data_IF_550724090932
#
_entry.id   IF_550724090932
#
_cell.length_a   1.000
_cell.length_b   1.000
_cell.length_c   1.000
_cell.angle_alpha   90.00
_cell.angle_beta   90.00
_cell.angle_gamma   90.00
#
_symmetry.space_group_name_H-M   'P 1'
#
loop_
_entity.id
_entity.type
_entity.pdbx_description
1 polymer ?
#
# COMPACT_ATOMS: atom_id res chain seq x y z
N UNK A 1 -1.42 -27.92 92.92
CA UNK A 1 -3.03 -27.47 92.92
C UNK A 1 -2.78 -26.63 91.50
N UNK A 2 -3.66 -26.65 90.22
CA UNK A 2 -4.55 -28.05 90.14
C UNK A 2 -4.45 -28.41 89.09
N UNK A 3 -5.02 -30.04 88.73
CA UNK A 3 -4.96 -30.89 87.98
C UNK A 3 -5.74 -30.56 86.30
N UNK A 4 -5.32 -31.33 85.44
CA UNK A 4 -6.76 -31.90 84.67
C UNK A 4 -7.35 -30.83 83.88
N UNK A 5 -7.88 -30.80 82.10
CA UNK A 5 -8.35 -31.54 81.55
C UNK A 5 -8.27 -32.09 80.19
N UNK A 6 -8.23 -32.94 78.91
CA UNK A 6 -8.27 -32.89 77.72
C UNK A 6 -9.72 -31.74 77.01
N UNK A 7 -8.93 -31.66 75.78
CA UNK A 7 -10.34 -31.43 75.18
C UNK A 7 -9.53 -31.66 73.42
N UNK A 8 -10.15 -33.01 72.92
CA UNK A 8 -10.13 -32.75 71.16
C UNK A 8 -11.03 -32.17 70.62
N UNK A 9 -11.47 -31.24 69.79
CA UNK A 9 -11.95 -31.28 68.81
C UNK A 9 -11.35 -31.24 67.52
N UNK A 10 -11.49 -31.72 66.10
CA UNK A 10 -10.96 -31.77 64.97
C UNK A 10 -12.09 -30.59 64.15
N UNK A 11 -11.68 -29.47 63.46
CA UNK A 11 -12.90 -29.04 62.84
C UNK A 11 -11.51 -28.22 61.65
N UNK A 12 -11.62 -29.24 60.29
CA UNK A 12 -11.55 -28.38 59.22
C UNK A 12 -10.72 -27.47 58.53
N UNK A 13 -10.05 -28.07 57.81
CA UNK A 13 -8.56 -27.58 56.82
C UNK A 13 -9.94 -26.61 55.90
N UNK A 14 -10.02 -25.61 55.23
CA UNK A 14 -9.88 -25.08 54.24
C UNK A 14 -8.96 -23.80 53.77
N UNK A 15 -7.77 -24.28 53.31
CA UNK A 15 -7.08 -23.13 52.92
C UNK A 15 -7.26 -23.10 51.08
N UNK A 16 -7.71 -21.52 50.79
CA UNK A 16 -8.11 -20.76 49.31
C UNK A 16 -6.78 -21.00 48.44
N UNK A 17 -6.83 -22.12 48.05
CA UNK A 17 -5.64 -21.96 46.65
C UNK A 17 -6.51 -21.39 45.55
N UNK A 18 -5.84 -19.58 45.44
CA UNK A 18 -6.27 -19.17 44.18
C UNK A 18 -5.49 -19.85 43.32
N UNK A 19 -5.86 -21.01 42.62
CA UNK A 19 -5.64 -21.46 40.83
C UNK A 19 -6.13 -20.12 40.31
N UNK A 20 -4.76 -19.72 39.32
CA UNK A 20 -4.82 -18.78 38.62
C UNK A 20 -5.49 -19.98 37.11
N UNK A 21 -6.71 -19.77 36.76
CA UNK A 21 -6.61 -20.59 35.38
C UNK A 21 -5.95 -19.98 34.48
N UNK A 22 -4.96 -20.50 33.27
CA UNK A 22 -4.85 -20.18 32.53
C UNK A 22 -5.71 -21.36 31.44
N UNK A 23 -6.34 -20.26 30.71
CA UNK A 23 -7.34 -20.63 29.34
C UNK A 23 -6.46 -21.79 28.97
N UNK A 24 -7.02 -23.36 28.78
CA UNK A 24 -6.30 -23.91 27.88
C UNK A 24 -6.68 -23.28 26.19
N UNK A 25 -5.15 -23.34 25.81
CA UNK A 25 -5.21 -23.61 24.40
C UNK A 25 -5.51 -24.74 23.84
N UNK A 26 -6.43 -24.79 22.81
CA UNK A 26 -7.02 -26.02 22.32
C UNK A 26 -5.87 -26.80 21.57
N UNK A 27 -5.19 -27.57 22.13
CA UNK A 27 -4.29 -28.42 21.94
C UNK A 27 -5.22 -29.80 20.96
N UNK A 28 -5.19 -29.31 19.61
CA UNK A 28 -5.59 -30.18 18.67
C UNK A 28 -4.79 -31.48 19.06
N UNK A 29 -5.98 -32.74 18.40
CA UNK A 29 -5.23 -34.27 19.28
C UNK A 29 -3.97 -34.60 18.00
N UNK A 30 -3.33 -35.04 18.54
CA UNK A 30 -1.67 -35.47 17.27
C UNK A 30 -2.43 -36.62 16.76
N UNK A 31 -3.41 -37.54 17.07
CA UNK A 31 -4.16 -38.46 16.26
C UNK A 31 -4.82 -37.96 15.27
N UNK A 32 -5.37 -37.18 14.91
CA UNK A 32 -6.10 -36.27 14.44
C UNK A 32 -5.11 -36.10 12.61
N UNK A 33 -3.64 -35.54 12.83
CA UNK A 33 -2.76 -35.17 11.75
C UNK A 33 -2.50 -36.18 11.26
N UNK A 34 -2.41 -36.28 10.13
CA UNK A 34 -1.28 -36.64 8.89
C UNK A 34 -0.16 -36.75 8.62
N UNK A 35 0.87 -36.93 9.68
CA UNK A 35 2.25 -36.64 9.11
C UNK A 35 2.62 -37.07 8.04
N UNK A 36 2.30 -38.02 7.39
CA UNK A 36 2.95 -39.14 6.58
C UNK A 36 4.11 -39.97 6.41
N UNK A 37 4.69 -40.23 5.67
CA UNK A 37 6.33 -41.32 5.82
C UNK A 37 7.49 -39.91 6.12
N UNK A 38 8.64 -41.15 5.91
CA UNK A 38 9.61 -40.67 6.22
C UNK A 38 10.49 -40.90 4.29
N UNK A 39 10.32 -40.29 3.45
CA UNK A 39 10.15 -40.48 2.26
C UNK A 39 11.35 -39.61 2.05
N UNK A 40 11.77 -38.62 2.46
CA UNK A 40 12.32 -37.16 2.62
C UNK A 40 13.55 -37.42 2.26
N UNK A 41 14.73 -36.58 1.43
CA UNK A 41 16.18 -37.03 1.83
C UNK A 41 16.64 -36.15 3.51
N UNK A 42 15.54 -35.59 4.22
CA UNK A 42 16.24 -35.08 5.07
C UNK A 42 15.24 -35.32 6.38
N UNK A 43 14.31 -36.45 5.87
CA UNK A 43 13.79 -37.23 7.21
C UNK A 43 14.76 -37.99 8.32
N UNK A 44 14.28 -37.85 9.69
CA UNK A 44 14.81 -38.31 10.71
C UNK A 44 16.15 -37.61 10.62
N UNK A 45 16.28 -36.34 10.66
CA UNK A 45 17.98 -35.54 10.85
C UNK A 45 17.54 -34.99 12.74
N UNK A 46 16.48 -34.52 12.89
CA UNK A 46 15.61 -33.91 14.28
C UNK A 46 15.22 -32.31 13.87
N UNK A 47 14.76 -31.96 12.76
CA UNK A 47 14.42 -31.10 12.39
C UNK A 47 12.96 -31.41 11.43
N UNK A 48 12.03 -30.90 11.56
CA UNK A 48 10.95 -30.74 10.70
C UNK A 48 10.84 -30.12 9.55
N UNK A 49 10.93 -30.91 7.93
CA UNK A 49 10.98 -30.42 7.07
C UNK A 49 9.80 -30.38 6.44
N UNK A 50 8.36 -30.53 6.97
CA UNK A 50 7.56 -30.27 6.49
C UNK A 50 7.10 -28.97 6.57
N UNK A 51 6.40 -28.19 5.78
CA UNK A 51 6.16 -26.75 5.20
C UNK A 51 5.10 -26.84 6.18
N UNK A 52 4.10 -27.93 5.88
CA UNK A 52 2.57 -27.42 6.71
C UNK A 52 2.59 -27.56 8.42
N UNK A 53 4.00 -27.09 8.92
CA UNK A 53 3.79 -27.10 10.18
C UNK A 53 5.18 -25.76 10.86
N UNK A 54 4.49 -25.38 11.46
CA UNK A 54 5.54 -24.02 12.12
C UNK A 54 5.92 -24.25 13.62
N UNK A 55 6.86 -23.61 14.23
CA UNK A 55 7.75 -23.40 15.63
C UNK A 55 8.81 -24.27 15.23
N UNK A 56 9.32 -23.94 16.66
CA UNK A 56 11.00 -24.42 17.26
C UNK A 56 11.29 -25.70 16.48
N UNK A 57 12.07 -26.05 15.86
CA UNK A 57 12.49 -27.00 15.43
C UNK A 57 12.12 -27.52 14.09
N UNK A 58 11.54 -26.88 12.80
CA UNK A 58 11.80 -26.63 11.64
C UNK A 58 12.79 -26.51 11.01
N UNK A 59 13.16 -27.48 9.94
CA UNK A 59 14.48 -26.80 9.11
C UNK A 59 13.94 -25.49 8.61
N UNK A 60 15.75 -25.08 8.18
CA UNK A 60 15.65 -23.51 7.76
C UNK A 60 15.14 -23.42 6.55
N UNK A 61 15.21 -24.56 5.57
CA UNK A 61 14.94 -24.54 4.22
C UNK A 61 13.60 -25.03 4.28
N UNK A 62 12.67 -24.64 3.36
CA UNK A 62 11.38 -25.62 3.49
C UNK A 62 11.12 -25.80 2.04
N UNK A 63 10.68 -27.51 1.74
CA UNK A 63 10.36 -26.98 0.41
C UNK A 63 9.54 -28.22 -0.19
N UNK A 64 8.28 -27.76 -0.32
CA UNK A 64 6.93 -28.19 -1.00
C UNK A 64 6.90 -29.61 -1.30
N UNK A 65 8.01 -30.04 -1.55
CA UNK A 65 8.32 -31.59 -1.41
C UNK A 65 8.22 -32.58 -0.54
N UNK A 66 8.56 -31.91 0.89
CA UNK A 66 8.68 -32.71 2.03
C UNK A 66 7.50 -32.86 2.44
N UNK A 67 6.55 -32.20 1.51
CA UNK A 67 4.92 -32.15 2.32
C UNK A 67 4.94 -33.64 2.54
N UNK A 68 4.48 -34.20 3.87
CA UNK A 68 4.26 -35.40 4.07
C UNK A 68 5.40 -36.08 3.74
N UNK A 69 6.44 -36.41 4.12
CA UNK A 69 7.42 -36.73 3.99
C UNK A 69 9.11 -37.09 5.25
N UNK A 70 8.66 -36.27 6.03
CA UNK A 70 9.08 -36.08 6.98
C UNK A 70 8.74 -36.49 8.30
N UNK A 71 7.68 -37.41 8.53
CA UNK A 71 6.79 -37.86 9.68
C UNK A 71 7.15 -37.75 10.93
N UNK A 72 8.44 -38.63 11.22
CA UNK A 72 8.92 -39.06 12.46
C UNK A 72 9.73 -37.99 13.46
N UNK A 73 10.09 -36.71 12.72
CA UNK A 73 10.47 -35.43 13.48
C UNK A 73 9.29 -34.65 13.46
N UNK A 74 8.26 -34.32 12.52
CA UNK A 74 7.78 -33.44 12.91
C UNK A 74 6.26 -34.10 13.80
N UNK A 75 6.26 -35.19 13.60
CA UNK A 75 4.63 -35.67 14.73
C UNK A 75 6.09 -35.67 16.19
N UNK A 76 7.10 -35.53 16.33
CA UNK A 76 7.95 -35.76 17.79
C UNK A 76 7.91 -34.28 18.51
N UNK A 77 8.42 -33.37 17.28
CA UNK A 77 8.60 -32.02 17.50
C UNK A 77 7.04 -31.48 17.97
N UNK A 78 5.75 -32.00 17.33
CA UNK A 78 4.52 -31.38 17.47
C UNK A 78 3.76 -32.41 18.90
N UNK A 79 4.25 -33.23 19.17
CA UNK A 79 3.98 -33.95 20.46
C UNK A 79 4.89 -33.20 21.79
N UNK A 80 5.90 -32.95 21.58
CA UNK A 80 6.12 -31.66 22.37
C UNK A 80 6.09 -30.37 22.59
N UNK A 81 5.06 -29.83 21.55
CA UNK A 81 4.51 -28.69 21.57
C UNK A 81 5.49 -27.59 20.83
N UNK A 82 6.53 -27.99 20.26
CA UNK A 82 7.46 -27.06 20.20
C UNK A 82 7.19 -26.89 18.50
N UNK A 83 6.42 -27.24 17.61
CA UNK A 83 5.92 -26.95 16.33
C UNK A 83 4.40 -27.16 16.40
N UNK A 84 3.61 -26.03 15.77
CA UNK A 84 1.94 -26.62 15.48
C UNK A 84 1.62 -26.81 14.21
N UNK A 85 0.71 -27.61 13.24
CA UNK A 85 -0.05 -27.61 12.04
C UNK A 85 -0.17 -26.15 12.24
N UNK A 86 0.51 -25.41 10.56
CA UNK A 86 0.37 -23.87 10.00
C UNK A 86 -1.08 -24.31 9.97
N UNK A 87 -1.58 -23.39 10.23
CA UNK A 87 -2.61 -23.04 9.90
C UNK A 87 -2.38 -22.77 8.43
N UNK A 88 -2.98 -23.45 7.39
CA UNK A 88 -2.52 -22.96 6.02
C UNK A 88 -3.27 -21.13 5.83
N UNK A 89 -2.17 -20.63 5.46
CA UNK A 89 -2.84 -19.25 5.19
C UNK A 89 -3.66 -19.30 4.00
N UNK A 90 -5.04 -19.52 4.97
CA UNK A 90 -6.16 -19.14 3.81
C UNK A 90 -6.14 -18.18 4.40
N UNK A 91 -5.74 -16.84 3.75
CA UNK A 91 -6.82 -15.46 3.61
C UNK A 91 -8.45 -16.23 3.61
N UNK A 92 -8.49 -15.40 4.53
CA UNK A 92 -9.98 -15.83 5.88
C UNK A 92 -10.74 -16.63 4.73
N UNK A 93 -11.08 -18.05 5.61
CA UNK A 93 -11.48 -19.38 4.83
C UNK A 93 -12.78 -18.86 4.65
N UNK A 94 -13.69 -18.11 4.22
CA UNK A 94 -15.24 -18.36 3.52
C UNK A 94 -15.82 -19.49 3.42
N UNK A 95 -16.45 -20.48 4.42
CA UNK A 95 -16.57 -21.44 4.11
C UNK A 95 -17.18 -21.68 2.88
N UNK A 96 -16.47 -22.61 2.04
CA UNK A 96 -16.56 -23.08 0.36
C UNK A 96 -17.58 -23.59 0.32
N UNK A 97 -18.95 -23.60 1.61
CA UNK A 97 -20.24 -24.13 1.40
C UNK A 97 -21.01 -22.44 0.22
N UNK A 98 -20.20 -21.36 0.99
CA UNK A 98 -20.84 -19.70 0.64
C UNK A 98 -20.37 -19.63 -0.63
N UNK A 99 -19.34 -19.89 -1.01
CA UNK A 99 -19.18 -19.39 -2.48
C UNK A 99 -20.13 -20.00 -3.47
N UNK A 100 -20.37 -19.20 -4.26
CA UNK A 100 -21.34 -19.33 -5.26
C UNK A 100 -20.45 -19.54 -6.85
N UNK A 101 -20.05 -20.95 -6.88
CA UNK A 101 -19.38 -21.31 -8.41
C UNK A 101 -19.74 -21.30 -9.73
N UNK A 102 -21.26 -20.92 -9.29
CA UNK A 102 -22.20 -21.21 -10.16
C UNK A 102 -22.74 -22.91 -11.07
N UNK A 103 -22.62 -22.67 -12.34
CA UNK A 103 -23.13 -23.93 -13.03
C UNK A 103 -21.98 -24.06 -13.92
N UNK A 104 -21.69 -24.77 -15.14
CA UNK A 104 -20.94 -25.24 -16.38
C UNK A 104 -21.30 -24.96 -18.04
N UNK A 105 -21.59 -23.87 -17.56
CA UNK A 105 -22.57 -23.47 -19.34
C UNK A 105 -21.69 -22.76 -20.21
N UNK A 106 -20.37 -22.15 -19.45
CA UNK A 106 -19.79 -21.96 -20.60
C UNK A 106 -18.96 -22.63 -21.88
N UNK A 107 -18.51 -21.92 -22.98
CA UNK A 107 -17.30 -22.49 -23.79
C UNK A 107 -16.74 -23.41 -23.84
N UNK A 108 -16.10 -22.30 -22.39
CA UNK A 108 -15.02 -23.21 -21.93
C UNK A 108 -14.86 -23.87 -20.55
N UNK A 109 -16.09 -24.19 -19.87
CA UNK A 109 -16.14 -24.63 -18.92
C UNK A 109 -15.80 -26.51 -19.34
N UNK A 110 -15.28 -26.90 -18.05
CA UNK A 110 -14.37 -28.21 -18.01
C UNK A 110 -13.17 -28.57 -18.60
N UNK A 111 -12.41 -27.46 -19.15
CA UNK A 111 -10.89 -27.60 -19.91
C UNK A 111 -9.89 -27.50 -18.95
N UNK A 112 -9.95 -27.88 -18.05
CA UNK A 112 -9.14 -27.89 -16.79
C UNK A 112 -8.25 -26.41 -16.03
N UNK A 113 -8.66 -25.44 -16.55
CA UNK A 113 -8.68 -23.75 -16.21
C UNK A 113 -9.93 -23.33 -15.70
N UNK A 114 -9.51 -22.40 -14.97
CA UNK A 114 -10.49 -21.58 -14.31
C UNK A 114 -10.60 -20.14 -15.14
N UNK A 115 -11.81 -20.68 -15.56
CA UNK A 115 -12.67 -19.01 -16.89
C UNK A 115 -12.70 -17.97 -15.81
N UNK A 116 -13.32 -18.17 -14.50
CA UNK A 116 -14.31 -17.09 -14.17
C UNK A 116 -13.32 -15.87 -13.55
N UNK A 117 -13.22 -14.61 -13.73
CA UNK A 117 -12.66 -14.03 -13.35
C UNK A 117 -12.72 -12.88 -11.88
N UNK A 118 -13.96 -13.81 -11.19
CA UNK A 118 -14.02 -13.73 -9.66
C UNK A 118 -12.70 -14.33 -9.16
N UNK A 119 -12.09 -15.42 -9.46
CA UNK A 119 -11.03 -15.51 -8.87
C UNK A 119 -9.48 -15.11 -10.01
N UNK A 120 -8.43 -15.85 -8.96
CA UNK A 120 -7.58 -15.49 -9.34
C UNK A 120 -6.40 -16.56 -8.80
N UNK A 121 -5.10 -16.87 -9.02
CA UNK A 121 -4.14 -17.58 -9.01
C UNK A 121 -4.01 -17.98 -10.47
N UNK A 122 -3.06 -19.68 -10.01
CA UNK A 122 -1.78 -20.37 -11.09
C UNK A 122 -2.73 -21.27 -11.82
N UNK A 123 -4.03 -21.75 -11.67
CA UNK A 123 -4.46 -22.39 -12.41
C UNK A 123 -6.20 -21.58 -12.94
N UNK A 124 -5.68 -20.03 -12.99
CA UNK A 124 -7.17 -19.44 -14.06
C UNK A 124 -6.34 -19.49 -15.64
N UNK A 125 -7.29 -19.27 -16.71
CA UNK A 125 -7.45 -19.15 -18.16
C UNK A 125 -6.21 -18.13 -18.29
N UNK A 126 -5.58 -18.06 -19.61
CA UNK A 126 -5.00 -16.65 -19.69
C UNK A 126 -5.49 -15.75 -20.44
N UNK A 127 -6.55 -15.89 -21.20
CA UNK A 127 -7.87 -14.55 -21.32
C UNK A 127 -9.23 -14.92 -20.42
N UNK A 128 -9.39 -14.25 -19.70
CA UNK A 128 -10.64 -13.90 -19.10
C UNK A 128 -11.70 -13.30 -19.42
N UNK A 129 -12.77 -13.38 -19.32
CA UNK A 129 -14.14 -12.59 -19.62
C UNK A 129 -14.66 -12.65 -19.02
N UNK A 130 -15.77 -11.34 -18.73
CA UNK A 130 -16.74 -11.41 -18.08
C UNK A 130 -18.07 -12.37 -18.16
N UNK A 131 -18.40 -12.83 -19.75
CA UNK A 131 -19.30 -13.93 -19.78
C UNK A 131 -19.19 -15.16 -19.58
N UNK A 132 -17.65 -15.19 -18.03
CA UNK A 132 -17.29 -16.91 -17.73
C UNK A 132 -17.57 -16.22 -16.46
N UNK A 133 -18.27 -15.35 -15.69
CA UNK A 133 -18.79 -15.29 -14.79
C UNK A 133 -19.60 -16.37 -14.16
N UNK A 134 -19.39 -17.18 -13.20
CA UNK A 134 -20.32 -18.17 -12.47
C UNK A 134 -20.50 -19.28 -13.64
N UNK A 135 -19.44 -19.45 -14.64
CA UNK A 135 -20.19 -20.25 -15.77
C UNK A 135 -19.11 -21.63 -16.18
N UNK A 136 -17.89 -21.96 -15.20
CA UNK A 136 -16.75 -22.84 -14.85
C UNK A 136 -17.05 -23.13 -13.95
N UNK A 137 -17.74 -24.01 -12.96
CA UNK A 137 -17.96 -24.23 -11.89
C UNK A 137 -16.91 -24.93 -11.15
N UNK A 138 -16.92 -26.65 -12.27
CA UNK A 138 -16.18 -27.33 -11.72
C UNK A 138 -14.73 -27.03 -11.57
N UNK A 139 -14.24 -26.52 -12.47
CA UNK A 139 -12.59 -26.33 -12.55
C UNK A 139 -12.09 -25.09 -11.44
N UNK A 140 -13.14 -24.00 -11.30
CA UNK A 140 -13.34 -23.38 -10.13
C UNK A 140 -13.07 -23.52 -9.11
N UNK A 141 -13.98 -24.31 -9.05
CA UNK A 141 -14.05 -24.94 -7.46
C UNK A 141 -12.94 -26.21 -7.32
N UNK A 142 -12.19 -27.10 -8.74
CA UNK A 142 -11.38 -28.07 -8.32
C UNK A 142 -10.30 -27.38 -7.33
N UNK A 143 -10.22 -26.13 -8.67
CA UNK A 143 -8.51 -25.23 -8.23
C UNK A 143 -8.55 -24.34 -7.06
N UNK A 144 -9.86 -24.20 -6.77
CA UNK A 144 -10.14 -23.23 -5.06
C UNK A 144 -9.68 -24.38 -3.98
N UNK A 145 -10.56 -25.33 -4.12
CA UNK A 145 -10.37 -26.81 -2.89
C UNK A 145 -8.86 -26.77 -3.20
N UNK A 146 -8.36 -26.84 -3.97
CA UNK A 146 -6.72 -27.07 -4.50
C UNK A 146 -5.79 -26.19 -3.87
N UNK A 147 -6.24 -25.20 -3.27
CA UNK A 147 -5.91 -23.72 -2.95
C UNK A 147 -4.21 -22.94 -4.00
N UNK A 148 -4.92 -23.44 -5.20
CA UNK A 148 -4.78 -22.99 -7.07
C UNK A 148 -5.34 -21.65 -7.29
N UNK A 149 -6.39 -21.23 -6.86
CA UNK A 149 -6.49 -20.12 -7.26
C UNK A 149 -7.83 -19.39 -5.91
N UNK A 150 -7.64 -18.35 -5.75
CA UNK A 150 -8.62 -17.31 -4.49
C UNK A 150 -9.71 -16.98 -4.74
N UNK A 151 -10.61 -16.42 -4.12
CA UNK A 151 -11.63 -15.86 -4.71
C UNK A 151 -11.46 -14.57 -4.29
N UNK A 152 -11.18 -13.41 -5.41
CA UNK A 152 -10.91 -11.95 -5.68
C UNK A 152 -12.27 -11.18 -4.79
N UNK A 153 -11.62 -11.38 -3.46
CA UNK A 153 -12.96 -10.55 -2.58
C UNK A 153 -12.04 -10.79 -1.27
N UNK A 154 -11.41 -12.15 -1.05
CA UNK A 154 -10.69 -11.89 0.68
C UNK A 154 -9.27 -11.89 0.80
N UNK A 155 -8.99 -11.11 0.45
CA UNK A 155 -7.31 -10.42 0.13
C UNK A 155 -6.73 -9.63 -0.90
N UNK A 156 -7.39 -7.87 -0.83
CA UNK A 156 -6.61 -6.67 -1.49
C UNK A 156 -5.87 -6.73 -3.17
N UNK A 157 -6.54 -6.46 -4.03
CA UNK A 157 -7.28 -5.43 -4.10
C UNK A 157 -8.32 -4.95 -4.93
N UNK A 158 -9.17 -4.84 -4.96
CA UNK A 158 -10.37 -5.19 -5.84
C UNK A 158 -12.08 -4.80 -5.03
N UNK A 159 -12.00 -4.17 -4.30
CA UNK A 159 -12.97 -3.59 -3.16
C UNK A 159 -13.40 -2.14 -3.83
N UNK A 160 -13.74 -2.04 -4.69
CA UNK A 160 -14.42 -0.93 -5.39
C UNK A 160 -16.38 -1.02 -5.57
N UNK A 161 -16.43 -2.53 -5.40
CA UNK A 161 -18.09 -2.87 -5.81
C UNK A 161 -18.31 -2.63 -4.68
N UNK A 162 -18.27 -2.71 -3.16
CA UNK A 162 -18.20 -2.88 -2.21
C UNK A 162 -18.22 -1.94 -1.07
N UNK A 163 -18.12 -0.40 -1.26
CA UNK A 163 -17.55 0.42 -0.86
C UNK A 163 -19.18 1.51 -1.18
N UNK A 164 -20.03 1.73 -0.07
CA UNK A 164 -21.26 2.61 -0.27
C UNK A 164 -20.83 4.16 0.20
N UNK A 165 -20.00 4.74 -0.84
CA UNK A 165 -19.56 5.95 -1.17
C UNK A 165 -20.85 7.00 -0.85
N UNK A 166 -22.63 6.65 -0.98
CA UNK A 166 -23.21 7.41 -0.42
C UNK A 166 -23.87 8.76 -2.26
N UNK A 167 -24.22 9.43 -1.01
CA UNK A 167 -24.72 10.68 -2.83
C UNK A 167 -23.71 11.61 -2.37
N UNK A 168 -24.16 13.09 -3.37
CA UNK A 168 -23.61 14.08 -3.30
C UNK A 168 -24.28 15.25 -2.33
N UNK A 169 -25.09 14.93 -1.24
CA UNK A 169 -25.81 15.85 -0.78
C UNK A 169 -25.65 16.76 0.12
N UNK A 170 -24.13 16.42 0.56
CA UNK A 170 -23.47 17.49 1.44
C UNK A 170 -23.58 19.47 0.97
N UNK A 171 -22.87 20.37 1.59
CA UNK A 171 -22.78 21.99 1.01
C UNK A 171 -21.35 21.66 0.76
N UNK A 172 -20.51 20.91 0.75
CA UNK A 172 -19.23 20.42 0.65
C UNK A 172 -18.65 19.56 -0.49
N UNK A 173 -19.98 18.70 -1.18
CA UNK A 173 -19.53 17.60 -2.03
C UNK A 173 -19.17 18.22 -3.26
N UNK A 174 -18.74 17.94 -4.52
CA UNK A 174 -17.77 17.81 -5.31
C UNK A 174 -16.76 18.98 -5.49
N UNK A 175 -16.03 19.47 -4.04
CA UNK A 175 -15.31 20.28 -3.91
C UNK A 175 -13.45 19.88 -3.92
N UNK A 176 -13.15 18.47 -4.75
CA UNK A 176 -12.13 17.94 -4.54
C UNK A 176 -11.67 18.06 -3.07
N UNK A 177 -12.80 17.47 -1.96
CA UNK A 177 -11.50 16.85 -0.67
C UNK A 177 -13.05 15.73 -0.76
N UNK A 178 -12.34 14.79 0.06
CA UNK A 178 -13.22 13.83 0.68
C UNK A 178 -13.45 14.38 2.45
N UNK A 179 -15.26 14.32 2.25
CA UNK A 179 -15.35 14.63 3.42
C UNK A 179 -16.00 14.06 4.72
N UNK A 180 -16.12 12.91 4.01
CA UNK A 180 -16.58 11.43 4.76
C UNK A 180 -15.58 11.22 5.77
N UNK A 181 -15.84 11.36 7.02
CA UNK A 181 -15.16 10.81 7.87
C UNK A 181 -14.12 9.41 8.04
N UNK A 182 -15.34 8.58 7.33
CA UNK A 182 -15.06 6.92 6.68
C UNK A 182 -13.76 6.85 6.43
N UNK A 183 -13.12 7.96 5.89
CA UNK A 183 -12.09 7.42 5.19
C UNK A 183 -10.55 8.11 5.79
N UNK A 184 -9.56 8.08 5.35
CA UNK A 184 -8.50 8.93 6.09
C UNK A 184 -7.65 8.67 4.80
N UNK A 185 -6.85 9.58 4.53
CA UNK A 185 -5.26 9.99 3.72
C UNK A 185 -5.24 11.25 2.97
N UNK A 186 -4.64 11.36 2.34
CA UNK A 186 -4.33 12.59 1.76
C UNK A 186 -5.35 12.79 0.68
N UNK A 187 -6.13 14.17 0.85
CA UNK A 187 -7.04 14.45 0.25
C UNK A 187 -8.59 14.23 0.62
N UNK A 188 -8.06 14.46 2.10
CA UNK A 188 -9.05 14.57 2.81
C UNK A 188 -9.64 16.04 3.51
N UNK A 189 -10.89 16.44 3.45
CA UNK A 189 -11.15 17.66 3.68
C UNK A 189 -10.48 18.39 5.32
N UNK A 190 -10.13 19.15 5.03
CA UNK A 190 -9.12 19.70 6.52
C UNK A 190 -9.83 19.88 8.10
N UNK A 191 -11.55 20.16 7.51
CA UNK A 191 -11.91 19.73 8.48
C UNK A 191 -13.61 19.10 8.81
N UNK A 192 -13.12 17.74 9.62
CA UNK A 192 -13.97 16.59 9.06
C UNK A 192 -15.54 17.07 10.14
N UNK A 193 -16.53 16.10 9.54
CA UNK A 193 -17.61 15.80 10.21
C UNK A 193 -18.48 14.70 10.13
N UNK A 194 -19.25 14.13 11.38
CA UNK A 194 -20.03 13.01 10.42
C UNK A 194 -21.66 12.89 10.13
N UNK A 195 -21.67 14.98 9.93
CA UNK A 195 -22.67 15.38 9.19
C UNK A 195 -22.69 15.03 7.55
N UNK A 196 -21.47 14.83 7.24
CA UNK A 196 -20.75 14.55 5.82
C UNK A 196 -20.93 12.55 5.62
N UNK A 197 -20.76 11.96 6.31
CA UNK A 197 -21.02 10.51 5.99
C UNK A 197 -21.83 10.29 4.63
N UNK A 198 -21.50 9.56 3.79
CA UNK A 198 -22.23 9.41 2.93
C UNK A 198 -22.72 10.39 1.65
N UNK A 199 -22.22 11.67 2.12
CA UNK A 199 -22.80 12.62 1.69
C UNK A 199 -21.98 13.21 0.69
N UNK A 200 -20.99 12.95 0.19
CA UNK A 200 -19.68 13.65 -0.65
C UNK A 200 -19.25 12.21 -1.22
N UNK A 201 -19.87 11.92 -1.98
CA UNK A 201 -19.79 10.98 -2.67
C UNK A 201 -18.63 10.81 -4.03
N UNK A 202 -18.62 11.83 -4.86
CA UNK A 202 -18.13 11.95 -5.98
C UNK A 202 -16.34 12.21 -5.85
N UNK A 203 -16.05 12.99 -4.49
CA UNK A 203 -14.50 12.95 -4.17
C UNK A 203 -14.00 11.55 -3.47
N UNK A 204 -15.15 11.40 -2.32
CA UNK A 204 -14.29 10.28 -1.87
C UNK A 204 -13.97 8.89 -2.99
N UNK A 205 -15.02 8.76 -3.11
CA UNK A 205 -14.41 7.55 -4.98
C UNK A 205 -13.87 7.84 -5.27
N UNK A 206 -13.44 9.39 -5.82
CA UNK A 206 -12.08 9.50 -6.93
C UNK A 206 -10.69 9.46 -5.99
N UNK A 207 -10.71 9.90 -4.73
CA UNK A 207 -9.50 9.82 -3.86
C UNK A 207 -9.31 8.44 -3.24
N UNK A 208 -10.41 7.54 -3.14
CA UNK A 208 -10.29 5.93 -2.91
C UNK A 208 -10.27 5.21 -4.20
N UNK A 209 -10.31 5.56 -5.32
CA UNK A 209 -10.21 4.95 -6.58
C UNK A 209 -8.48 5.44 -6.63
N UNK A 210 -8.27 6.70 -6.60
CA UNK A 210 -6.76 6.80 -6.51
C UNK A 210 -5.42 6.27 -5.60
N UNK A 211 -6.14 5.49 -4.75
CA UNK A 211 -5.39 4.83 -3.13
C UNK A 211 -4.59 5.88 -2.49
N UNK A 212 -5.23 7.00 -2.77
CA UNK A 212 -4.82 8.55 -1.60
C UNK A 212 -5.42 8.49 -0.14
N UNK A 213 -6.56 7.94 -0.16
CA UNK A 213 -7.81 7.60 0.95
C UNK A 213 -7.84 6.14 0.93
N UNK A 214 -8.18 5.61 1.76
CA UNK A 214 -8.58 4.35 2.64
C UNK A 214 -9.63 4.64 2.94
N UNK A 215 -10.45 3.25 3.48
CA UNK A 215 -11.50 3.30 4.42
C UNK A 215 -10.87 3.01 5.66
N UNK A 216 -11.54 3.68 6.93
CA UNK A 216 -11.03 3.91 8.19
C UNK A 216 -11.95 2.60 8.43
N UNK A 217 -11.31 1.58 9.29
CA UNK A 217 -12.03 0.44 9.66
C UNK A 217 -12.19 0.96 11.41
N UNK A 218 -13.05 1.57 12.01
CA UNK A 218 -13.08 1.84 13.64
C UNK A 218 -12.77 1.12 14.82
N UNK A 219 -12.32 -0.31 14.38
CA UNK A 219 -11.50 -1.55 15.21
C UNK A 219 -10.78 -1.69 14.82
N UNK A 220 -10.17 -0.83 13.67
CA UNK A 220 -8.47 -1.29 13.68
C UNK A 220 -7.58 -0.85 14.15
N UNK A 221 -6.70 -1.62 15.11
CA UNK A 221 -5.06 -1.33 15.43
C UNK A 221 -4.24 -0.81 14.57
N UNK A 222 -3.29 0.07 14.98
CA UNK A 222 -2.40 0.40 13.75
C UNK A 222 -1.76 -0.53 13.49
N UNK A 223 -1.59 -0.93 11.81
CA UNK A 223 -1.09 -2.06 11.47
C UNK A 223 0.65 -1.37 11.50
N UNK A 224 1.46 -2.47 11.69
CA UNK A 224 3.23 -1.85 12.03
C UNK A 224 3.68 -2.90 10.99
N UNK A 225 3.02 -3.43 9.81
CA UNK A 225 3.80 -4.43 8.94
C UNK A 225 2.88 -3.67 7.65
N UNK A 226 4.24 -3.46 6.96
CA UNK A 226 4.12 -2.82 5.70
C UNK A 226 4.75 -4.42 4.92
N UNK A 227 3.41 -4.90 3.57
CA UNK A 227 3.36 -6.36 3.00
C UNK A 227 4.68 -5.83 2.47
N UNK A 228 5.32 -7.32 2.67
CA UNK A 228 7.11 -7.38 1.78
C UNK A 228 6.88 -6.68 0.02
N UNK A 229 6.18 -6.87 -0.49
CA UNK A 229 5.03 -7.00 -1.98
C UNK A 229 5.58 -4.81 -2.08
N UNK A 230 4.75 -4.27 -1.07
CA UNK A 230 4.81 -3.02 -1.38
C UNK A 230 6.30 -2.17 -0.88
N UNK A 231 7.00 -3.24 -0.28
CA UNK A 231 8.51 -2.18 0.33
C UNK A 231 8.94 -2.69 -1.41
N UNK A 232 9.08 -3.81 -1.67
CA UNK A 232 9.37 -4.18 -2.55
C UNK A 232 9.30 -3.16 -3.63
N UNK A 233 8.29 -2.98 -4.35
CA UNK A 233 7.48 -1.83 -4.97
C UNK A 233 8.44 -0.10 -4.61
N UNK A 234 8.28 -0.13 -3.70
CA UNK A 234 9.17 1.22 -2.91
C UNK A 234 10.39 1.14 -3.21
N UNK A 235 11.14 0.15 -2.39
CA UNK A 235 12.53 0.13 -3.40
C UNK A 235 12.93 0.03 -4.35
N UNK A 236 11.91 -0.36 -5.43
CA UNK A 236 12.09 -0.37 -6.74
C UNK A 236 12.16 1.10 -7.61
N UNK A 237 11.92 2.10 -6.51
CA UNK A 237 11.39 3.20 -6.76
C UNK A 237 12.90 4.30 -6.62
N UNK A 238 13.70 3.69 -5.46
CA UNK A 238 14.86 4.46 -4.86
C UNK A 238 15.93 4.01 -5.68
N UNK A 239 16.39 5.17 -6.07
CA UNK A 239 18.16 4.82 -6.91
C UNK A 239 18.87 4.26 -5.47
N UNK A 240 19.10 3.66 -5.39
CA UNK A 240 20.21 2.88 -4.52
C UNK A 240 21.75 3.00 -5.01
N UNK A 241 22.35 3.22 -6.36
CA UNK A 241 23.12 3.20 -7.47
C UNK A 241 24.15 2.18 -7.94
N UNK A 242 25.48 2.47 -7.13
CA UNK A 242 26.02 0.88 -7.64
C UNK A 242 26.50 0.63 -6.64
N UNK A 243 27.82 -0.61 -6.66
CA UNK A 243 28.96 -0.90 -5.28
C UNK A 243 29.91 -0.36 -5.40
N UNK A 244 30.66 0.09 -6.27
CA UNK A 244 32.13 1.08 -6.49
C UNK A 244 32.84 1.34 -5.79
N UNK A 245 32.21 1.69 -4.46
CA UNK A 245 32.72 2.39 -3.28
C UNK A 245 33.70 1.71 -2.33
N UNK A 246 34.75 2.09 -1.44
CA UNK A 246 35.56 1.61 -0.75
C UNK A 246 34.56 0.32 0.05
N UNK A 247 33.83 0.50 0.74
CA UNK A 247 32.90 0.34 1.73
C UNK A 247 31.75 -0.61 1.24
N UNK A 248 31.83 -0.77 -0.27
CA UNK A 248 30.64 -1.21 -1.16
C UNK A 248 30.59 -2.78 -0.40
N UNK A 249 29.37 -3.50 -0.34
CA UNK A 249 29.17 -5.01 0.08
C UNK A 249 30.11 -5.43 1.70
N UNK A 250 30.26 -4.37 2.42
CA UNK A 250 30.57 -4.85 3.78
C UNK A 250 29.68 -4.91 4.91
N UNK A 251 27.96 -4.67 4.84
CA UNK A 251 27.05 -5.47 5.45
C UNK A 251 26.51 -4.13 6.39
N UNK A 252 26.88 -3.14 6.33
CA UNK A 252 26.75 -1.86 6.92
C UNK A 252 26.17 -0.82 5.45
N UNK A 253 24.80 0.24 5.23
CA UNK A 253 24.51 1.03 4.07
C UNK A 253 25.55 2.14 4.55
N UNK A 254 26.34 2.73 3.56
CA UNK A 254 27.43 3.79 3.85
C UNK A 254 26.95 5.17 3.14
N UNK A 255 25.82 4.88 2.72
CA UNK A 255 25.27 6.24 1.84
C UNK A 255 24.81 6.75 2.58
N UNK A 256 25.18 8.33 2.85
CA UNK A 256 24.36 9.25 3.84
C UNK A 256 23.23 9.37 3.76
N UNK A 257 22.49 9.46 2.66
CA UNK A 257 21.45 9.56 2.20
C UNK A 257 20.14 8.52 3.35
N UNK A 258 20.91 7.69 3.97
CA UNK A 258 20.20 6.77 4.30
C UNK A 258 20.68 6.81 6.39
N UNK A 259 19.47 6.11 6.81
CA UNK A 259 19.63 6.25 8.26
C UNK A 259 18.91 5.29 9.11
N UNK A 260 19.62 4.68 9.77
CA UNK A 260 18.97 3.67 10.77
C UNK A 260 20.03 2.47 11.43
N UNK A 261 18.98 1.53 12.14
CA UNK A 261 20.70 0.29 12.90
C UNK A 261 21.05 -0.18 11.59
N UNK A 262 20.57 -0.12 10.76
CA UNK A 262 21.42 -0.95 9.50
C UNK A 262 22.51 0.06 8.27
N UNK A 263 22.55 1.45 8.90
CA UNK A 263 23.64 2.54 8.38
C UNK A 263 24.58 2.37 9.03
N UNK A 264 26.06 2.77 8.64
CA UNK A 264 26.69 3.29 9.35
C UNK A 264 26.96 4.44 9.73
N UNK A 265 28.16 4.35 10.79
CA UNK A 265 27.62 5.36 12.20
C UNK A 265 27.92 6.99 11.88
N UNK A 266 28.81 6.94 10.90
CA UNK A 266 29.19 8.30 10.28
C UNK A 266 29.70 8.32 9.18
N UNK A 267 28.22 8.54 7.90
CA UNK A 267 28.30 8.28 6.89
C UNK A 267 29.03 9.66 5.89
N UNK A 268 29.81 9.74 4.99
CA UNK A 268 30.24 10.33 3.97
C UNK A 268 29.99 10.47 2.76
N UNK A 269 29.52 11.79 2.71
CA UNK A 269 29.22 12.04 1.30
C UNK A 269 29.63 11.53 0.00
N UNK A 270 31.10 11.03 -0.25
CA UNK A 270 31.75 10.06 -0.97
C UNK A 270 31.36 8.62 -1.26
N UNK A 271 30.27 8.26 -0.18
CA UNK A 271 29.85 6.57 -0.50
C UNK A 271 28.58 7.14 -0.78
N UNK A 272 28.34 7.90 -0.98
CA UNK A 272 26.36 8.72 -1.49
C UNK A 272 26.56 7.66 -3.17
N UNK A 273 25.71 6.90 -3.20
CA UNK A 273 24.76 5.68 -4.08
C UNK A 273 26.11 4.81 -4.66
N UNK A 274 26.97 4.40 -3.95
CA UNK A 274 28.67 3.52 -3.71
C UNK A 274 28.08 2.20 -2.91
N UNK A 275 27.07 2.08 -2.47
CA UNK A 275 26.71 0.73 -1.89
C UNK A 275 25.33 0.36 -1.36
N UNK A 276 25.06 0.30 -3.15
CA UNK A 276 23.52 0.07 -3.46
C UNK A 276 22.90 -1.47 -2.52
N UNK A 277 23.82 -2.22 -2.89
CA UNK A 277 23.50 -3.70 -2.09
C UNK A 277 23.22 -3.71 -0.95
N UNK A 278 23.61 -3.52 0.18
CA UNK A 278 23.35 -3.15 1.19
C UNK A 278 22.31 -2.04 2.03
N UNK A 279 22.99 -1.01 1.67
CA UNK A 279 21.73 0.06 1.40
C UNK A 279 20.32 -0.95 0.85
N UNK A 280 19.49 -1.35 -0.43
CA UNK A 280 18.86 -2.18 -0.69
C UNK A 280 18.07 -2.86 0.35
N UNK A 281 19.21 -4.25 1.17
CA UNK A 281 19.15 -4.85 2.06
C UNK A 281 18.91 -4.46 3.44
N UNK A 282 19.30 -3.39 3.81
CA UNK A 282 18.86 -2.47 4.99
C UNK A 282 17.21 -1.94 5.05
N UNK A 283 17.33 -1.52 3.95
CA UNK A 283 15.94 -0.73 3.35
C UNK A 283 14.61 -1.64 3.34
N UNK A 284 14.74 -3.02 2.71
CA UNK A 284 13.84 -3.90 3.02
C UNK A 284 13.92 -4.96 3.84
N UNK A 285 14.95 -4.61 4.96
CA UNK A 285 14.56 -5.10 6.09
C UNK A 285 14.09 -4.06 7.30
N UNK A 286 13.88 -3.04 6.72
CA UNK A 286 13.24 -1.94 7.57
C UNK A 286 14.29 -1.69 8.17
N UNK A 287 14.92 -1.55 8.08
CA UNK A 287 16.58 -1.26 9.33
C UNK A 287 17.17 -0.12 8.98
N UNK A 288 17.04 0.34 7.61
CA UNK A 288 17.54 1.97 7.01
C UNK A 288 16.60 2.17 6.38
N UNK A 289 16.15 3.36 6.68
CA UNK A 289 14.68 4.10 5.85
C UNK A 289 15.67 5.43 5.21
N UNK A 290 15.48 6.08 4.32
CA UNK A 290 16.03 6.74 3.26
C UNK A 290 15.42 8.29 4.29
N UNK A 291 16.52 9.01 4.18
CA UNK A 291 16.46 10.09 4.93
C UNK A 291 15.78 10.88 3.75
N UNK A 292 14.61 11.33 3.91
CA UNK A 292 13.78 12.40 3.36
C UNK A 292 14.50 13.00 2.68
N UNK A 293 14.72 12.94 1.02
CA UNK A 293 15.41 14.01 0.57
C UNK A 293 14.80 14.95 0.24
N UNK A 294 14.82 16.01 1.10
CA UNK A 294 14.59 17.14 0.89
C UNK A 294 15.82 17.71 0.46
N UNK A 295 16.51 17.55 -1.12
CA UNK A 295 17.18 17.93 -1.41
C UNK A 295 18.22 16.73 -2.01
N UNK A 296 17.56 15.84 -3.03
CA UNK A 296 18.78 15.10 -3.99
C UNK A 296 18.17 15.08 -5.38
N UNK A 297 16.62 15.45 -5.69
CA UNK A 297 16.26 15.24 -7.15
C UNK A 297 15.29 16.90 -7.33
N UNK A 298 16.29 17.80 -7.70
CA UNK A 298 15.65 18.76 -8.12
C UNK A 298 15.45 19.58 -6.76
N UNK A 299 15.63 20.62 -6.07
CA UNK A 299 15.23 21.67 -5.24
C UNK A 299 14.32 22.48 -6.02
N UNK A 300 13.02 22.64 -5.69
CA UNK A 300 11.85 23.10 -5.93
C UNK A 300 12.22 24.87 -6.63
N UNK A 301 11.99 24.96 -7.51
CA UNK A 301 12.66 26.29 -8.03
C UNK A 301 11.53 27.58 -7.15
N UNK A 302 11.87 27.74 -5.98
CA UNK A 302 10.33 29.21 -5.84
C UNK A 302 11.13 30.66 -6.43
N UNK A 303 12.10 30.38 -7.41
CA UNK A 303 11.89 31.52 -8.48
C UNK A 303 12.97 33.03 -7.78
N UNK A 304 11.87 34.55 -7.47
CA UNK A 304 12.57 35.40 -7.29
C UNK A 304 11.50 36.51 -6.63
N UNK A 305 12.33 37.62 -6.06
CA UNK A 305 11.13 38.26 -5.64
C UNK A 305 11.17 39.23 -6.33
N UNK A 306 10.57 39.37 -7.52
CA UNK A 306 10.44 40.47 -9.27
C UNK A 306 9.31 41.06 -8.77
N UNK A 307 8.51 40.44 -8.24
CA UNK A 307 6.82 40.98 -8.73
C UNK A 307 6.64 42.53 -7.69
N UNK A 308 5.67 43.01 -7.92
CA UNK A 308 5.11 44.08 -7.30
C UNK A 308 4.46 43.45 -5.67
N UNK A 309 3.92 42.31 -5.64
CA UNK A 309 3.22 41.89 -4.89
C UNK A 309 4.16 41.01 -3.59
N UNK A 310 6.04 40.75 -4.24
CA UNK A 310 6.70 39.94 -3.61
C UNK A 310 7.06 40.92 -2.03
N UNK A 311 6.93 39.67 -1.31
CA UNK A 311 7.21 40.34 0.70
C UNK A 311 5.99 41.10 0.94
N UNK A 312 5.09 40.42 0.59
CA UNK A 312 3.63 41.30 0.97
C UNK A 312 3.22 40.03 2.08
N UNK A 313 3.69 39.05 2.55
CA UNK A 313 3.33 38.19 3.53
C UNK A 313 1.96 37.37 2.85
N UNK A 314 1.66 37.16 1.41
CA UNK A 314 1.30 35.88 0.93
C UNK A 314 1.84 35.43 0.01
N UNK A 315 1.71 34.55 -0.18
CA UNK A 315 2.14 33.72 -1.60
C UNK A 315 1.31 34.10 -3.12
N UNK A 316 1.77 34.63 -3.68
CA UNK A 316 0.90 34.90 -5.08
C UNK A 316 1.24 34.14 -6.06
N UNK A 317 2.60 33.51 -5.88
CA UNK A 317 2.64 31.84 -7.16
C UNK A 317 1.72 30.82 -6.94
N UNK A 318 1.17 30.46 -8.16
CA UNK A 318 -0.20 29.53 -8.08
C UNK A 318 0.58 28.29 -8.10
N UNK A 319 1.55 27.95 -8.56
CA UNK A 319 2.65 27.20 -8.06
C UNK A 319 2.14 26.31 -6.80
N UNK A 320 1.66 26.99 -6.01
CA UNK A 320 1.78 26.67 -4.18
C UNK A 320 0.00 26.70 -4.15
N UNK A 321 -0.15 26.20 -3.04
CA UNK A 321 -2.20 26.06 -2.71
C UNK A 321 -2.17 26.70 -0.95
N UNK A 322 -3.51 26.58 -0.38
CA UNK A 322 -3.21 26.88 0.98
C UNK A 322 -3.65 27.87 1.45
N UNK A 323 -4.40 28.73 3.11
CA UNK A 323 -4.16 29.59 3.44
C UNK A 323 -3.56 30.98 3.38
N UNK A 324 -2.37 30.43 3.44
CA UNK A 324 -1.35 31.51 3.15
C UNK A 324 -1.06 32.43 1.51
N UNK A 325 -2.06 31.76 0.64
CA UNK A 325 -2.10 32.25 -0.55
C UNK A 325 -2.66 33.48 -0.76
N UNK A 326 -2.37 34.58 -1.84
CA UNK A 326 -3.22 35.72 -1.97
C UNK A 326 -4.21 35.26 -2.62
N UNK A 327 -5.27 36.26 -2.51
CA UNK A 327 -7.21 35.63 -3.08
C UNK A 327 -7.10 36.23 -4.01
N UNK A 328 -6.32 36.74 -4.96
CA UNK A 328 -6.30 36.83 -6.44
C UNK A 328 -4.77 36.97 -7.17
N UNK A 329 -4.62 35.52 -7.95
CA UNK A 329 -3.67 34.97 -8.06
C UNK A 329 -3.28 35.68 -9.98
N UNK A 330 -2.03 36.22 -10.36
CA UNK A 330 -1.49 36.55 -11.55
C UNK A 330 -0.60 35.92 -12.23
N UNK A 331 -0.71 35.22 -13.67
CA UNK A 331 0.23 34.47 -14.20
C UNK A 331 2.00 35.33 -14.01
N UNK A 332 1.57 37.05 -13.56
CA UNK A 332 2.86 37.59 -13.95
C UNK A 332 3.75 36.92 -12.34
N UNK A 333 3.00 36.62 -11.69
CA UNK A 333 3.05 36.51 -10.05
C UNK A 333 4.00 34.99 -9.65
N UNK A 334 4.01 34.17 -10.95
CA UNK A 334 4.49 32.75 -10.86
C UNK A 334 6.14 32.93 -10.81
N UNK A 335 7.10 32.20 -9.65
CA UNK A 335 8.16 32.48 -9.59
C UNK A 335 8.45 33.97 -9.56
N UNK A 336 7.99 34.83 -8.98
CA UNK A 336 8.46 36.04 -8.66
C UNK A 336 8.10 36.68 -7.27
N UNK A 337 8.00 35.62 -6.19
CA UNK A 337 7.49 35.80 -4.81
C UNK A 337 7.56 34.71 -4.09
N UNK A 338 8.87 34.32 -4.32
CA UNK A 338 10.08 33.13 -3.77
C UNK A 338 10.17 33.47 -1.99
N UNK A 339 10.51 34.38 -1.42
CA UNK A 339 10.75 34.59 -0.13
C UNK A 339 9.16 34.47 0.62
N UNK A 340 8.35 35.00 0.52
CA UNK A 340 6.70 34.59 0.79
C UNK A 340 6.18 33.31 0.94
N UNK A 341 6.30 32.73 -0.52
CA UNK A 341 6.08 31.27 -0.55
C UNK A 341 6.50 30.08 0.11
N UNK A 342 8.30 30.94 0.12
CA UNK A 342 9.34 29.72 1.00
C UNK A 342 8.90 29.92 2.42
N UNK A 343 8.60 30.88 3.04
CA UNK A 343 8.37 31.30 4.13
C UNK A 343 6.62 30.59 4.82
N UNK A 344 6.03 30.46 4.07
CA UNK A 344 4.56 29.80 4.58
C UNK A 344 4.54 28.73 4.07
N UNK A 345 5.51 28.33 2.96
CA UNK A 345 5.72 26.16 3.14
C UNK A 345 6.59 26.21 3.98
N UNK A 346 7.06 26.71 4.47
CA UNK A 346 8.29 25.91 5.70
C UNK A 346 7.23 26.85 7.25
N UNK A 347 6.30 27.47 7.61
CA UNK A 347 5.27 27.44 8.27
C UNK A 347 4.22 26.36 8.51
N UNK A 348 3.91 25.78 7.27
CA UNK A 348 2.84 25.07 6.89
C UNK A 348 1.49 25.54 6.38
N UNK A 349 1.77 26.81 6.16
CA UNK A 349 0.54 27.61 5.70
C UNK A 349 0.15 27.59 3.97
N UNK A 350 1.37 27.24 3.32
CA UNK A 350 1.07 27.12 2.01
C UNK A 350 1.70 25.29 1.87
N UNK A 351 1.31 24.97 0.49
CA UNK A 351 2.10 23.74 0.31
C UNK A 351 2.13 23.90 -1.86
N UNK A 352 3.59 22.93 -1.64
CA UNK A 352 4.10 23.06 -3.22
C UNK A 352 2.83 22.13 -3.73
N UNK A 353 1.91 22.46 -5.11
CA UNK A 353 0.84 21.86 -5.88
C UNK A 353 1.66 20.09 -6.22
N UNK A 354 1.36 19.60 -6.19
CA UNK A 354 1.93 18.37 -6.58
C UNK A 354 2.61 18.17 -8.18
N UNK A 355 1.98 18.47 -8.96
CA UNK A 355 2.51 18.69 -10.57
C UNK A 355 3.56 19.95 -10.70
N UNK A 356 3.94 20.78 -9.77
CA UNK A 356 4.74 21.28 -9.82
C UNK A 356 6.59 20.97 -9.29
N UNK A 357 6.15 20.02 -8.42
CA UNK A 357 7.48 19.32 -7.60
C UNK A 357 8.53 18.73 -8.90
N UNK A 358 9.56 18.58 -8.49
CA UNK A 358 10.29 18.02 -9.49
C UNK A 358 10.54 16.40 -9.54
N UNK A 359 10.17 16.29 -8.60
CA UNK A 359 9.85 14.39 -8.95
C UNK A 359 8.08 14.01 -9.09
N UNK A 360 7.44 14.89 -9.39
CA UNK A 360 6.13 14.73 -9.90
C UNK A 360 6.01 13.76 -11.55
N UNK A 361 5.95 12.56 -11.26
CA UNK A 361 5.67 11.70 -12.58
C UNK A 361 3.92 10.24 -11.86
N UNK A 362 2.87 11.08 -11.51
CA UNK A 362 2.36 9.74 -10.75
C UNK A 362 1.63 9.24 -11.83
N UNK A 363 1.77 8.30 -12.36
CA UNK A 363 1.15 7.33 -13.31
C UNK A 363 1.14 6.91 -14.94
N UNK A 364 2.63 8.45 -15.18
CA UNK A 364 2.61 8.46 -16.37
C UNK A 364 3.33 6.69 -16.71
N UNK A 365 2.81 6.47 -18.67
CA UNK A 365 1.84 6.60 -19.40
C UNK A 365 0.39 7.16 -19.18
N UNK A 366 0.08 8.82 -18.76
CA UNK A 366 -1.38 9.16 -18.67
C UNK A 366 -2.59 8.15 -19.41
N UNK A 367 -3.31 7.40 -18.97
CA UNK A 367 -4.15 6.95 -20.30
C UNK A 367 -5.30 8.53 -20.53
N UNK A 368 -5.09 8.35 -21.92
CA UNK A 368 -5.06 9.66 -22.42
C UNK A 368 -7.04 9.76 -23.16
N UNK A 369 -7.17 8.04 -23.32
CA UNK A 369 -8.65 7.56 -23.77
C UNK A 369 -9.84 8.37 -23.39
N UNK A 370 -10.09 8.45 -22.07
CA UNK A 370 -11.16 9.27 -21.27
C UNK A 370 -11.38 10.85 -21.47
N UNK A 371 -9.77 11.48 -22.27
CA UNK A 371 -10.02 13.04 -22.32
C UNK A 371 -10.21 13.92 -23.56
N UNK A 372 -11.25 14.14 -23.46
CA UNK A 372 -11.24 14.90 -24.76
C UNK A 372 -10.03 16.71 -25.28
N UNK A 373 -9.42 16.09 -26.05
CA UNK A 373 -8.54 17.35 -26.16
C UNK A 373 -8.60 17.92 -27.29
N UNK A 374 -9.73 17.59 -28.33
CA UNK A 374 -10.20 18.68 -29.18
C UNK A 374 -9.16 18.88 -30.73
N UNK A 375 -8.75 20.08 -31.24
CA UNK A 375 -8.43 20.00 -32.28
C UNK A 375 -7.22 21.14 -31.77
N UNK A 376 -6.23 21.12 -32.94
CA UNK A 376 -5.24 22.49 -33.10
C UNK A 376 -5.66 23.99 -34.03
N UNK A 377 -6.27 24.27 -33.39
CA UNK A 377 -6.79 25.45 -34.29
C UNK A 377 -6.36 26.74 -33.54
N UNK A 378 -6.21 26.81 -32.73
CA UNK A 378 -5.89 27.89 -31.86
C UNK A 378 -4.73 28.62 -32.68
N UNK A 379 -4.13 30.21 -32.68
CA UNK A 379 -2.67 30.80 -33.12
C UNK A 379 -1.87 30.26 -32.04
N UNK A 380 -1.80 29.42 -31.32
CA UNK A 380 -0.77 29.03 -30.18
C UNK A 380 -0.37 27.31 -29.66
N UNK A 381 -1.53 26.96 -30.68
CA UNK A 381 -1.13 24.99 -30.69
C UNK A 381 0.43 25.01 -31.80
N UNK A 382 0.29 23.75 -31.13
CA UNK A 382 1.91 23.31 -31.98
C UNK A 382 3.28 23.78 -31.94
N UNK A 383 3.10 24.56 -30.79
CA UNK A 383 4.16 25.27 -29.95
C UNK A 383 5.00 24.41 -29.10
N UNK A 384 4.87 23.38 -28.65
CA UNK A 384 5.21 21.94 -27.37
C UNK A 384 4.99 22.63 -25.85
N UNK A 385 3.86 23.85 -25.73
CA UNK A 385 3.01 24.13 -24.70
C UNK A 385 1.36 23.52 -24.41
N UNK A 386 1.17 23.43 -23.75
CA UNK A 386 -0.48 23.20 -23.43
C UNK A 386 -0.94 24.67 -23.44
N UNK A 387 -1.73 25.11 -24.13
CA UNK A 387 -2.54 26.05 -23.91
C UNK A 387 -4.24 26.21 -23.58
N UNK A 388 -4.32 25.18 -23.22
CA UNK A 388 -5.91 24.45 -22.89
C UNK A 388 -5.99 25.23 -21.60
N UNK A 389 -6.67 25.92 -20.87
CA UNK A 389 -6.99 26.41 -19.84
C UNK A 389 -7.72 25.71 -18.79
N UNK A 390 -8.10 24.10 -19.38
CA UNK A 390 -8.18 23.08 -18.50
C UNK A 390 -7.14 21.89 -17.66
N UNK A 391 -5.89 22.65 -18.31
CA UNK A 391 -4.56 21.82 -17.74
C UNK A 391 -3.76 22.67 -16.98
N UNK A 392 -2.91 21.75 -15.96
CA UNK A 392 -2.05 22.82 -15.31
C UNK A 392 -0.79 21.66 -15.25
N UNK A 393 0.23 22.63 -15.05
CA UNK A 393 1.48 21.88 -14.98
C UNK A 393 2.85 22.64 -15.49
N UNK A 394 3.80 22.44 -15.25
CA UNK A 394 4.98 22.53 -15.98
C UNK A 394 5.26 23.08 -17.46
N UNK A 395 4.39 21.96 -17.90
CA UNK A 395 4.01 22.09 -19.65
C UNK A 395 2.83 23.08 -19.96
N UNK A 396 2.26 23.53 -18.95
CA UNK A 396 1.07 24.45 -19.56
C UNK A 396 1.40 26.12 -19.56
N UNK A 397 0.51 26.64 -20.47
CA UNK A 397 0.77 28.27 -20.71
C UNK A 397 0.63 29.09 -20.00
N UNK A 398 1.54 29.97 -19.03
CA UNK A 398 0.99 30.76 -18.07
C UNK A 398 0.05 31.92 -18.32
N UNK A 399 -0.30 31.98 -19.56
CA UNK A 399 -1.43 33.05 -19.75
C UNK A 399 -2.53 32.00 -20.44
N UNK A 400 -3.60 31.19 -19.98
CA UNK A 400 -4.42 30.70 -20.22
C UNK A 400 -5.84 31.58 -21.04
N UNK A 401 -6.20 31.15 -21.93
CA UNK A 401 -7.55 31.71 -22.39
C UNK A 401 -8.69 31.35 -22.94
N UNK A 402 -9.31 31.34 -22.60
CA UNK A 402 -10.64 30.53 -22.48
C UNK A 402 -10.79 29.97 -24.20
N UNK A 403 -10.84 31.05 -25.19
CA UNK A 403 -10.74 30.80 -26.27
C UNK A 403 -10.36 29.38 -26.64
N UNK A 404 -9.25 29.11 -25.54
CA UNK A 404 -8.09 27.70 -26.61
C UNK A 404 -8.18 26.41 -25.97
N UNK A 405 -9.28 26.58 -25.28
CA UNK A 405 -9.86 25.32 -24.95
C UNK A 405 -10.10 24.24 -25.70
N UNK A 406 -9.47 23.07 -25.87
CA UNK A 406 -10.04 21.68 -26.97
C UNK A 406 -9.30 22.97 -28.20
N UNK A 407 -8.55 23.45 -28.09
CA UNK A 407 -7.55 24.05 -29.28
C UNK A 407 -6.07 24.06 -29.29
N UNK A 408 -5.79 22.95 -28.59
CA UNK A 408 -4.31 22.35 -28.97
C UNK A 408 -4.10 21.11 -28.44
N UNK A 409 -5.12 20.45 -29.18
CA UNK A 409 -4.80 18.90 -28.50
C UNK A 409 -3.32 18.09 -28.69
N UNK A 410 -2.61 18.29 -29.67
CA UNK A 410 -1.26 17.64 -30.12
C UNK A 410 -0.37 17.67 -28.40
N UNK A 411 -0.31 19.20 -28.56
CA UNK A 411 0.59 19.74 -27.16
C UNK A 411 0.27 18.92 -25.79
N UNK A 412 -1.14 19.47 -25.64
CA UNK A 412 -1.58 18.90 -24.42
C UNK A 412 -1.50 17.50 -24.16
N UNK A 413 -1.91 16.44 -24.84
CA UNK A 413 -2.26 15.39 -25.36
C UNK A 413 -0.79 14.56 -25.07
N UNK A 414 0.69 15.34 -25.89
CA UNK A 414 1.33 14.73 -25.37
C UNK A 414 2.01 15.19 -23.86
N UNK A 415 1.84 16.25 -23.43
CA UNK A 415 2.28 16.72 -21.99
C UNK A 415 1.21 15.84 -21.01
N UNK A 416 0.22 15.48 -21.05
CA UNK A 416 -0.76 14.66 -20.44
C UNK A 416 -0.14 13.54 -20.53
N UNK A 417 0.16 12.85 -20.95
CA UNK A 417 0.71 11.60 -21.38
C UNK A 417 2.10 11.24 -21.03
N UNK A 418 3.04 12.42 -21.13
CA UNK A 418 4.68 12.63 -20.31
C UNK A 418 4.30 12.39 -18.57
N UNK A 419 3.06 12.91 -18.22
CA UNK A 419 2.50 13.37 -16.56
C UNK A 419 3.43 14.83 -16.32
N UNK A 420 3.48 15.56 -17.25
CA UNK A 420 4.02 17.12 -17.18
C UNK A 420 2.65 17.77 -16.89
N UNK A 421 1.49 17.51 -17.19
CA UNK A 421 0.57 18.47 -16.68
C UNK A 421 -0.57 17.07 -16.36
N UNK A 422 -1.69 18.21 -15.75
CA UNK A 422 -2.54 17.05 -15.26
C UNK A 422 -3.92 18.01 -15.47
N UNK A 423 -5.20 17.54 -15.78
CA UNK A 423 -6.87 17.87 -16.40
C UNK A 423 -7.00 18.87 -14.66
N UNK A 424 -7.63 19.99 -14.83
CA UNK A 424 -8.20 20.42 -13.53
C UNK A 424 -9.61 19.76 -13.22
#
# INVERSE_FOLDING_TARGET
>A
MCTINKGLAASSLVLILVAALSAPALAQSSDEIDFGDDSSEWANDGECDDPRFAGTGMAVELEDRDVARDATDCRTLYDAGSITLATPDTGDSADVSAIDFGDDTSDWARDGECDDPRFAGSAMAVELEDIDIGRDATDCRTAYEAGNITLVGDGDPAMIGDIDFGDDTSEWANDLECDDPRFAGDGMASELSDTNILRDASDCRLAYEDGTITLVDPDATPVTTVPASMLEQIAARIDFGDDSGTWANDGECDDPDFTGPGVVTDPIDADRLHDASDCRAAFLAGTATLKSTAGAVGAFDYGSDTSKWANDGQCDDWRFTGPGMAKKLNSTDVMADASDCQALEANGEVSIKPVYRPDYVLGAPYDSTGVVFGDNSSSYADDDICDDPRFEGPGAATTLLDSDSERDADDCRALFEAGKITLR
#
